data_IF_023779722776
#
_entry.id   IF_023779722776
#
_cell.length_a   1.000
_cell.length_b   1.000
_cell.length_c   1.000
_cell.angle_alpha   90.00
_cell.angle_beta   90.00
_cell.angle_gamma   90.00
#
_symmetry.space_group_name_H-M   'P 1'
#
loop_
_entity.id
_entity.type
_entity.pdbx_description
1 polymer ?
#
# COMPACT_ATOMS: atom_id res chain seq x y z
N UNK A 1 -39.89 -33.63 -8.25
CA UNK A 1 -39.73 -33.43 -9.46
C UNK A 1 -38.39 -33.63 -9.28
N UNK A 2 -37.71 -33.69 -10.72
CA UNK A 2 -36.39 -34.02 -11.08
C UNK A 2 -35.87 -32.51 -11.77
N UNK A 3 -34.94 -31.88 -10.32
CA UNK A 3 -34.36 -30.77 -10.61
C UNK A 3 -33.74 -30.51 -12.11
N UNK A 4 -33.94 -29.60 -13.02
CA UNK A 4 -33.23 -29.38 -14.11
C UNK A 4 -31.78 -29.44 -14.24
N UNK A 5 -30.92 -29.82 -15.28
CA UNK A 5 -29.51 -29.94 -15.14
C UNK A 5 -28.95 -28.57 -14.53
N UNK A 6 -29.53 -27.42 -15.25
CA UNK A 6 -29.11 -25.84 -14.75
C UNK A 6 -29.20 -25.47 -13.26
N UNK A 7 -30.23 -26.09 -13.03
CA UNK A 7 -30.52 -26.08 -11.62
C UNK A 7 -29.23 -26.61 -10.78
N UNK A 8 -29.12 -27.83 -11.22
CA UNK A 8 -28.57 -28.48 -10.18
C UNK A 8 -26.67 -27.61 -10.55
N UNK A 9 -26.72 -27.53 -11.71
CA UNK A 9 -25.22 -26.81 -11.75
C UNK A 9 -25.23 -25.31 -10.80
N UNK A 10 -26.30 -24.87 -10.84
CA UNK A 10 -26.37 -23.21 -9.92
C UNK A 10 -26.32 -23.89 -7.90
N UNK A 11 -26.92 -25.20 -7.71
CA UNK A 11 -26.85 -25.72 -6.45
C UNK A 11 -25.31 -26.20 -6.47
N UNK A 12 -24.95 -27.02 -6.96
CA UNK A 12 -23.32 -26.67 -6.93
C UNK A 12 -22.46 -25.52 -7.17
N UNK A 13 -22.84 -24.63 -7.52
CA UNK A 13 -21.84 -23.29 -7.57
C UNK A 13 -22.17 -22.99 -5.72
N UNK A 14 -23.35 -23.19 -5.79
CA UNK A 14 -23.93 -22.63 -4.28
C UNK A 14 -23.25 -23.16 -3.23
N UNK A 15 -23.36 -24.33 -3.09
CA UNK A 15 -22.60 -25.53 -1.93
C UNK A 15 -21.32 -25.31 -2.20
N UNK A 16 -20.66 -24.90 -3.23
CA UNK A 16 -18.85 -24.78 -3.24
C UNK A 16 -18.90 -23.47 -2.94
N UNK A 17 -19.43 -22.41 -3.16
CA UNK A 17 -19.35 -21.21 -2.49
C UNK A 17 -19.45 -21.46 -0.97
N UNK A 18 -20.91 -22.01 -0.50
CA UNK A 18 -20.66 -22.18 1.06
C UNK A 18 -19.75 -22.83 1.82
N UNK A 19 -18.91 -24.04 1.26
CA UNK A 19 -18.10 -24.33 1.74
C UNK A 19 -17.03 -23.70 1.66
N UNK A 20 -16.42 -22.66 0.98
CA UNK A 20 -15.60 -21.90 0.69
C UNK A 20 -15.45 -21.01 1.55
N UNK A 21 -17.34 -20.43 2.03
CA UNK A 21 -17.24 -19.65 3.22
C UNK A 21 -17.07 -20.51 4.49
N UNK A 22 -17.35 -21.39 4.91
CA UNK A 22 -17.10 -22.16 6.00
C UNK A 22 -15.58 -22.65 6.25
N UNK A 23 -14.70 -22.77 5.47
CA UNK A 23 -12.98 -23.31 5.43
C UNK A 23 -12.62 -21.83 5.64
N UNK A 24 -13.15 -20.55 5.36
CA UNK A 24 -12.67 -18.97 5.83
C UNK A 24 -13.02 -19.22 7.07
N UNK A 25 -13.99 -19.14 7.58
CA UNK A 25 -14.68 -19.14 8.94
C UNK A 25 -13.87 -19.80 9.81
N UNK A 26 -13.63 -20.96 9.89
CA UNK A 26 -12.99 -22.47 10.48
C UNK A 26 -11.52 -21.47 10.19
N UNK A 27 -10.65 -21.04 9.43
CA UNK A 27 -9.18 -20.33 8.99
C UNK A 27 -9.38 -19.27 10.17
N UNK A 28 -10.37 -18.01 10.26
CA UNK A 28 -10.39 -16.74 10.76
C UNK A 28 -10.04 -17.51 12.06
N UNK A 29 -11.40 -18.35 12.61
CA UNK A 29 -11.82 -19.05 14.15
C UNK A 29 -10.12 -19.66 14.51
N UNK A 30 -9.66 -20.18 13.50
CA UNK A 30 -8.28 -20.63 14.49
C UNK A 30 -7.12 -19.59 14.10
N UNK A 31 -7.37 -18.74 13.68
CA UNK A 31 -6.37 -17.43 13.10
C UNK A 31 -6.92 -16.66 14.47
N UNK A 32 -8.17 -16.59 15.03
CA UNK A 32 -8.48 -15.77 16.69
C UNK A 32 -7.41 -16.22 17.74
N UNK A 33 -7.71 -18.19 17.46
CA UNK A 33 -7.21 -18.63 18.62
C UNK A 33 -5.75 -18.87 18.70
N UNK A 34 -4.98 -18.61 17.86
CA UNK A 34 -3.61 -18.22 17.73
C UNK A 34 -3.03 -17.07 18.18
N UNK A 35 -1.87 -17.60 19.43
CA UNK A 35 -1.45 -16.08 19.66
C UNK A 35 -0.80 -15.27 18.99
N UNK A 36 -1.11 -14.43 19.06
CA UNK A 36 -0.61 -13.38 18.05
C UNK A 36 1.07 -12.82 18.11
N UNK A 37 1.96 -13.27 17.51
CA UNK A 37 2.98 -13.09 17.43
C UNK A 37 3.61 -12.01 17.79
N UNK A 38 4.61 -12.08 19.29
CA UNK A 38 4.85 -10.64 19.67
C UNK A 38 5.65 -9.84 19.20
N UNK A 39 5.55 -8.77 18.83
CA UNK A 39 6.39 -7.66 17.94
C UNK A 39 7.05 -6.71 18.26
N UNK A 40 8.37 -6.44 18.18
CA UNK A 40 9.01 -5.80 18.81
C UNK A 40 8.69 -4.18 18.21
N UNK A 41 7.66 -3.47 18.73
CA UNK A 41 7.44 -2.06 17.31
C UNK A 41 6.82 -1.44 18.71
N UNK A 42 7.39 -0.13 19.08
CA UNK A 42 7.15 1.07 20.00
C UNK A 42 5.76 1.94 19.22
N UNK A 43 4.77 2.09 19.24
CA UNK A 43 3.75 3.45 18.95
C UNK A 43 4.32 4.76 18.91
N UNK A 44 4.67 5.66 18.43
CA UNK A 44 5.20 7.01 18.26
C UNK A 44 4.32 7.36 19.79
N UNK A 45 4.59 8.08 20.83
CA UNK A 45 4.10 8.68 21.61
C UNK A 45 3.16 9.97 21.48
N UNK A 46 2.83 10.40 20.08
CA UNK A 46 2.09 11.31 19.91
C UNK A 46 1.07 10.98 18.67
N UNK A 47 0.35 11.30 18.10
CA UNK A 47 -0.76 11.45 17.45
C UNK A 47 -0.22 11.00 15.91
N UNK A 48 -0.33 10.49 15.33
CA UNK A 48 0.66 10.13 13.80
C UNK A 48 -0.23 10.80 12.56
N UNK A 49 -1.57 10.77 12.76
CA UNK A 49 -2.63 11.69 11.94
C UNK A 49 -2.70 13.15 11.88
N UNK A 50 -2.48 13.54 13.25
CA UNK A 50 -2.11 15.12 13.18
C UNK A 50 -1.49 15.31 11.79
N UNK A 51 -2.71 16.45 10.99
CA UNK A 51 -2.57 16.77 9.47
C UNK A 51 -1.03 17.43 9.51
N UNK A 52 0.03 18.03 10.64
CA UNK A 52 1.11 18.04 10.41
C UNK A 52 2.23 17.14 9.78
N UNK A 53 2.15 15.78 9.82
CA UNK A 53 2.38 14.84 10.28
C UNK A 53 2.34 13.40 9.43
N UNK A 54 2.08 13.93 8.15
CA UNK A 54 1.36 13.41 7.36
C UNK A 54 2.95 12.09 6.81
N UNK A 55 3.87 12.68 6.59
CA UNK A 55 5.01 11.71 6.07
C UNK A 55 5.65 10.71 7.30
N UNK A 56 5.55 11.07 8.38
CA UNK A 56 5.79 10.37 9.50
C UNK A 56 4.37 9.78 9.84
N UNK A 57 3.05 9.63 9.20
CA UNK A 57 2.23 8.51 9.47
C UNK A 57 1.95 7.53 8.23
N UNK A 58 3.00 8.25 6.92
CA UNK A 58 2.51 7.49 6.23
C UNK A 58 3.84 6.21 6.37
N UNK A 59 5.07 6.84 6.66
CA UNK A 59 6.31 5.34 7.42
C UNK A 59 5.55 4.69 8.40
N UNK A 60 4.99 4.93 9.75
CA UNK A 60 4.39 4.39 10.38
C UNK A 60 3.34 3.27 9.54
N UNK A 61 2.56 3.50 8.90
CA UNK A 61 1.40 2.71 8.10
C UNK A 61 2.16 1.75 7.03
N UNK A 62 3.45 1.96 6.85
CA UNK A 62 4.31 0.93 5.93
C UNK A 62 5.15 0.25 7.29
N UNK A 63 5.13 0.68 8.25
CA UNK A 63 5.27 -0.24 9.06
C UNK A 63 4.50 -1.44 10.07
N UNK A 64 3.36 -1.06 9.72
CA UNK A 64 2.31 -1.91 10.49
C UNK A 64 2.08 -2.84 9.51
N UNK A 65 1.76 -2.13 7.81
CA UNK A 65 1.79 -3.26 6.47
C UNK A 65 2.82 -4.48 7.08
N UNK A 66 4.09 -4.05 6.54
CA UNK A 66 5.38 -4.74 7.02
C UNK A 66 5.05 -5.87 8.16
N UNK A 67 4.39 -5.23 9.07
CA UNK A 67 4.63 -6.14 10.60
C UNK A 67 3.43 -7.05 10.45
N UNK A 68 2.36 -6.74 9.32
CA UNK A 68 1.36 -7.65 9.51
C UNK A 68 1.46 -8.41 8.30
N UNK A 69 2.40 -8.10 7.33
CA UNK A 69 3.07 -9.56 6.50
C UNK A 69 3.41 -10.26 6.93
N UNK A 70 4.82 -10.00 7.79
CA UNK A 70 5.52 -10.72 8.29
C UNK A 70 4.65 -12.14 9.65
N UNK A 71 3.28 -11.32 10.16
CA UNK A 71 3.03 -12.02 11.16
C UNK A 71 2.19 -13.23 10.41
N UNK A 72 1.77 -12.80 9.16
CA UNK A 72 0.48 -13.50 8.11
C UNK A 72 -0.58 -12.80 9.04
N UNK A 73 -1.08 -12.37 9.27
CA UNK A 73 -2.12 -11.55 9.76
C UNK A 73 -2.58 -11.11 8.93
N UNK A 74 -2.07 -10.41 7.88
CA UNK A 74 -2.82 -10.47 6.17
C UNK A 74 -1.68 -10.99 5.32
N UNK A 75 -2.35 -11.20 4.10
CA UNK A 75 -1.77 -11.20 2.59
C UNK A 75 -1.93 -10.36 1.88
N UNK A 76 -3.26 -9.27 1.73
CA UNK A 76 -3.66 -8.43 1.10
C UNK A 76 -3.61 -6.95 2.20
N UNK A 77 -3.06 -5.82 1.53
CA UNK A 77 -2.55 -4.44 2.24
C UNK A 77 -3.33 -3.66 1.06
N UNK A 78 -3.65 -2.46 1.29
CA UNK A 78 -4.25 -0.71 0.58
C UNK A 78 -3.88 0.09 1.29
N UNK A 79 -3.09 1.01 0.79
CA UNK A 79 -3.40 2.25 1.37
C UNK A 79 -3.20 3.04 0.47
N UNK A 80 -4.13 4.04 0.57
CA UNK A 80 -4.50 5.42 0.04
C UNK A 80 -3.37 6.59 0.53
N UNK A 81 -2.72 7.09 0.04
CA UNK A 81 -1.96 7.97 -0.16
C UNK A 81 -2.20 9.66 -0.02
N UNK A 82 -3.37 9.76 0.98
CA UNK A 82 -4.14 10.97 1.14
C UNK A 82 -3.11 12.31 1.62
N UNK A 83 -4.09 13.69 1.64
CA UNK A 83 -3.29 14.88 1.92
C UNK A 83 -3.54 16.11 0.89
N UNK A 84 -4.21 16.22 0.43
CA UNK A 84 -4.56 16.71 -0.61
C UNK A 84 -4.38 18.27 -0.01
N UNK A 85 -5.03 18.43 0.88
CA UNK A 85 -4.91 19.70 1.73
C UNK A 85 -3.59 20.28 2.82
N UNK A 86 -2.91 19.19 2.84
CA UNK A 86 -1.86 19.32 3.21
C UNK A 86 -0.57 20.00 2.79
N UNK A 87 0.38 21.50 4.11
CA UNK A 87 1.24 22.12 3.67
C UNK A 87 2.07 21.51 4.04
N UNK A 88 3.11 20.86 3.53
CA UNK A 88 4.22 19.89 4.54
C UNK A 88 5.59 20.81 4.64
N UNK A 89 5.72 20.06 6.00
CA UNK A 89 7.52 20.51 6.20
C UNK A 89 8.90 19.54 5.96
N UNK A 90 9.52 20.39 5.06
CA UNK A 90 10.37 19.20 4.60
C UNK A 90 12.05 19.83 5.01
N UNK A 91 13.04 19.41 5.38
CA UNK A 91 14.20 20.26 6.32
C UNK A 91 14.03 21.11 7.07
N UNK A 92 13.03 20.90 8.00
CA UNK A 92 12.97 22.58 8.72
C UNK A 92 12.20 23.98 8.08
N UNK A 93 11.88 23.30 6.00
CA UNK A 93 10.87 24.60 5.71
C UNK A 93 10.11 24.10 5.13
N UNK A 94 8.85 25.12 5.99
CA UNK A 94 7.43 24.83 5.14
C UNK A 94 6.90 25.28 4.01
N UNK A 95 6.24 24.57 2.89
CA UNK A 95 6.26 25.22 1.63
C UNK A 95 5.09 26.23 1.75
N UNK A 96 4.83 26.68 0.70
CA UNK A 96 4.41 27.54 0.36
C UNK A 96 2.80 27.55 0.07
N UNK A 97 2.42 26.09 -0.38
CA UNK A 97 1.20 25.81 -0.80
C UNK A 97 0.89 24.49 -0.17
N UNK A 98 -0.43 24.16 -0.37
CA UNK A 98 -0.43 22.39 -0.02
C UNK A 98 -0.40 21.82 -1.06
N UNK A 99 -0.32 20.36 -1.13
CA UNK A 99 0.26 19.75 -1.74
C UNK A 99 -0.96 19.46 -3.08
N UNK A 100 -2.26 19.10 -2.89
CA UNK A 100 -3.03 19.72 -4.25
C UNK A 100 -2.62 20.59 -4.67
N UNK A 101 -2.85 22.02 -4.14
CA UNK A 101 -2.30 23.49 -4.75
C UNK A 101 -0.74 22.96 -6.12
N UNK A 102 -0.31 22.55 -5.14
CA UNK A 102 1.84 22.02 -5.93
C UNK A 102 1.04 21.37 -7.12
N UNK A 103 0.07 20.39 -7.35
CA UNK A 103 0.00 19.43 -8.29
C UNK A 103 -0.49 20.18 -8.94
N UNK A 104 -1.40 21.32 -9.15
CA UNK A 104 -2.12 21.98 -9.58
C UNK A 104 -1.00 23.36 -10.04
N UNK A 105 0.19 23.38 -10.42
CA UNK A 105 1.48 23.96 -11.07
C UNK A 105 1.18 25.13 -12.15
N UNK A 106 0.27 24.25 -13.10
CA UNK A 106 0.13 25.61 -14.36
C UNK A 106 1.33 25.63 -14.78
N UNK A 107 2.34 24.99 -14.72
CA UNK A 107 4.05 24.90 -15.14
C UNK A 107 4.92 25.79 -14.10
N UNK A 108 4.20 26.62 -13.21
CA UNK A 108 4.87 27.37 -12.30
C UNK A 108 6.13 26.56 -11.72
N UNK A 109 7.41 27.18 -12.34
CA UNK A 109 9.07 26.02 -11.47
C UNK A 109 9.04 26.29 -9.76
N UNK A 110 7.91 27.15 -9.71
CA UNK A 110 8.35 26.98 -7.96
C UNK A 110 7.57 26.09 -7.49
N UNK A 111 6.53 25.89 -7.82
CA UNK A 111 5.30 25.40 -7.81
C UNK A 111 5.77 23.67 -7.37
N UNK A 112 6.66 23.94 -8.86
CA UNK A 112 6.83 22.01 -9.59
C UNK A 112 8.03 21.55 -8.93
N UNK A 113 8.90 22.95 -8.13
CA UNK A 113 10.30 22.60 -7.04
C UNK A 113 9.95 21.61 -6.00
N UNK A 114 8.68 22.71 -5.11
CA UNK A 114 8.34 22.19 -3.75
C UNK A 114 7.50 20.90 -4.15
N UNK A 115 6.62 20.55 -5.64
CA UNK A 115 5.98 19.40 -5.33
C UNK A 115 7.10 18.38 -5.64
N UNK A 116 8.16 18.11 -6.31
CA UNK A 116 9.13 17.91 -6.37
C UNK A 116 9.84 16.91 -5.10
N UNK A 117 9.66 18.25 -4.29
CA UNK A 117 10.60 17.85 -2.77
C UNK A 117 9.38 17.07 -1.68
N UNK A 118 7.70 17.09 -2.12
CA UNK A 118 6.74 16.34 -1.59
C UNK A 118 7.11 14.65 -1.84
N UNK A 119 7.05 14.50 -3.26
CA UNK A 119 7.26 13.18 -4.12
C UNK A 119 8.53 12.05 -3.73
N UNK A 120 9.37 13.33 -3.54
CA UNK A 120 10.91 12.63 -3.40
C UNK A 120 10.89 12.45 -1.84
N UNK A 121 9.77 12.73 -0.90
CA UNK A 121 9.42 11.98 0.53
C UNK A 121 8.75 10.81 0.61
N UNK A 122 7.53 10.79 -0.09
CA UNK A 122 7.08 9.86 -0.77
C UNK A 122 7.85 8.76 -1.09
N UNK A 123 8.99 8.63 -2.41
CA UNK A 123 9.46 7.63 -2.74
C UNK A 123 10.92 7.11 -1.60
N UNK A 124 11.13 8.02 -0.84
CA UNK A 124 12.07 7.87 0.90
C UNK A 124 10.93 6.72 1.39
N UNK A 125 9.89 6.93 2.10
CA UNK A 125 8.94 6.45 2.75
C UNK A 125 8.63 5.10 2.04
N UNK A 126 8.44 4.68 0.43
CA UNK A 126 8.32 4.06 -0.11
C UNK A 126 9.58 2.93 -0.11
N UNK A 127 10.74 3.19 -0.14
CA UNK A 127 12.42 2.75 -0.35
C UNK A 127 12.69 2.15 1.14
N UNK A 128 12.22 2.89 2.58
CA UNK A 128 12.29 2.24 3.20
C UNK A 128 11.46 1.09 3.38
N UNK A 129 10.49 1.26 3.39
CA UNK A 129 9.51 0.05 3.17
C UNK A 129 9.52 -1.40 2.48
N UNK A 130 10.15 -1.05 1.19
CA UNK A 130 10.41 -1.97 0.18
C UNK A 130 12.00 -2.77 1.22
N UNK A 131 12.46 -2.11 1.40
CA UNK A 131 13.87 -2.40 2.96
C UNK A 131 13.53 -3.15 4.06
N UNK A 132 12.31 -2.51 4.26
CA UNK A 132 12.11 -3.77 5.21
C UNK A 132 11.97 -4.97 4.77
N UNK A 133 10.73 -5.09 3.69
CA UNK A 133 10.26 -6.38 3.25
C UNK A 133 11.54 -6.92 2.75
N UNK A 134 12.79 -6.51 2.31
CA UNK A 134 13.55 -7.44 1.41
C UNK A 134 14.28 -7.99 2.91
N UNK A 135 14.34 -7.43 3.85
CA UNK A 135 15.43 -7.91 5.23
C UNK A 135 14.68 -8.47 6.49
N UNK A 136 12.84 -8.28 5.98
CA UNK A 136 12.50 -9.58 6.70
C UNK A 136 12.03 -10.76 6.01
N UNK A 137 11.90 -12.06 6.65
CA UNK A 137 11.28 -13.23 6.22
C UNK A 137 9.75 -13.59 6.73
N UNK A 138 10.03 -14.45 5.62
CA UNK A 138 7.96 -15.30 6.23
C UNK A 138 8.77 -16.52 6.88
N UNK A 139 7.59 -17.37 7.30
CA UNK A 139 8.12 -18.58 7.97
C UNK A 139 9.01 -19.41 7.25
N UNK A 140 8.59 -19.75 5.86
CA UNK A 140 10.01 -20.29 4.58
C UNK A 140 11.19 -20.09 5.13
N UNK A 141 11.54 -18.49 5.51
CA UNK A 141 12.85 -17.98 6.23
C UNK A 141 13.44 -17.10 4.89
N UNK A 142 12.33 -17.05 3.69
CA UNK A 142 12.28 -16.20 2.35
C UNK A 142 12.12 -14.99 2.99
N UNK A 143 13.02 -13.83 1.80
CA UNK A 143 12.38 -12.64 2.10
C UNK A 143 11.10 -11.81 1.68
N UNK A 144 10.66 -10.99 2.82
CA UNK A 144 9.24 -10.84 2.33
C UNK A 144 8.58 -10.19 1.27
N UNK A 145 10.06 -9.59 0.43
CA UNK A 145 9.71 -8.93 -0.77
C UNK A 145 9.60 -10.03 -2.14
N UNK A 146 10.48 -11.21 -1.63
CA UNK A 146 10.31 -12.60 -2.83
C UNK A 146 9.24 -13.19 -2.57
N UNK A 147 7.95 -12.98 -1.60
CA UNK A 147 7.16 -13.68 -1.43
C UNK A 147 5.66 -12.65 -1.59
N UNK A 148 6.30 -11.38 -1.94
CA UNK A 148 4.90 -10.57 -2.19
C UNK A 148 5.15 -9.61 -3.47
N UNK A 149 4.01 -8.73 -3.91
CA UNK A 149 4.26 -8.00 -4.86
C UNK A 149 3.43 -6.86 -4.47
N UNK A 150 4.77 -5.69 -4.71
CA UNK A 150 3.94 -4.72 -4.13
C UNK A 150 3.79 -3.84 -5.53
N UNK A 151 2.40 -3.14 -5.44
CA UNK A 151 2.33 -2.06 -7.02
C UNK A 151 2.34 -0.53 -5.84
N UNK A 152 2.83 0.39 -6.54
CA UNK A 152 2.84 1.71 -6.25
C UNK A 152 2.60 2.08 -8.14
N UNK A 153 1.80 3.47 -7.50
CA UNK A 153 1.33 4.26 -8.94
C UNK A 153 0.19 5.40 -8.22
N UNK A 154 0.30 6.38 -9.20
CA UNK A 154 -1.26 7.50 -9.18
C UNK A 154 -1.96 7.40 -10.39
N UNK A 155 -3.05 7.67 -10.00
CA UNK A 155 -4.38 7.63 -10.83
C UNK A 155 -4.35 9.07 -11.79
N UNK A 156 -2.72 9.74 -11.68
CA UNK A 156 -2.78 11.15 -12.88
C UNK A 156 -1.45 10.83 -13.12
N UNK A 157 -0.99 10.58 -14.07
CA UNK A 157 0.46 11.21 -14.98
C UNK A 157 0.53 12.73 -14.85
N UNK A 158 -0.35 13.42 -15.31
CA UNK A 158 -0.57 14.96 -15.11
C UNK A 158 -1.98 15.46 -14.50
N UNK A 159 -1.46 16.02 -13.03
CA UNK A 159 -2.41 15.81 -11.81
C UNK A 159 -2.66 17.98 -12.51
N UNK A 160 -1.82 18.63 -13.48
CA UNK A 160 -2.72 19.76 -13.08
C UNK A 160 -3.32 20.11 -14.58
N UNK A 161 -3.64 19.21 -15.31
CA UNK A 161 -4.37 18.88 -16.36
C UNK A 161 -5.26 17.84 -16.51
N UNK A 162 -4.80 17.04 -14.87
CA UNK A 162 -6.21 15.88 -14.54
C UNK A 162 -5.81 14.72 -15.92
N UNK A 163 -5.11 14.82 -16.45
CA UNK A 163 -4.73 13.33 -17.17
C UNK A 163 -4.52 12.37 -16.73
N UNK A 164 -5.23 11.27 -17.08
CA UNK A 164 -4.75 9.92 -16.46
C UNK A 164 -3.80 8.83 -17.51
N UNK A 165 -3.37 10.02 -18.54
CA UNK A 165 -2.70 8.93 -19.84
C UNK A 165 -1.14 9.12 -19.21
N UNK A 166 0.32 8.20 -19.40
CA UNK A 166 1.15 7.73 -19.25
C UNK A 166 1.49 7.78 -17.59
N UNK A 167 0.35 7.08 -16.79
CA UNK A 167 0.71 6.71 -15.55
C UNK A 167 2.15 6.40 -14.35
N UNK A 168 2.85 7.04 -13.69
CA UNK A 168 3.72 6.53 -13.65
C UNK A 168 3.37 5.18 -12.51
N UNK A 169 3.33 4.07 -12.72
CA UNK A 169 3.84 2.46 -12.23
C UNK A 169 4.78 2.33 -11.86
N UNK A 170 5.03 1.66 -10.15
CA UNK A 170 6.11 0.94 -10.06
C UNK A 170 5.60 -0.51 -9.32
N UNK A 171 6.31 -1.73 -10.00
CA UNK A 171 6.27 -2.95 -9.33
C UNK A 171 7.23 -3.56 -8.58
N UNK A 172 7.46 -3.83 -7.40
CA UNK A 172 8.96 -4.20 -6.67
C UNK A 172 8.15 -5.90 -5.95
N UNK A 173 9.19 -6.63 -5.93
CA UNK A 173 8.79 -7.90 -5.58
C UNK A 173 8.57 -8.99 -6.17
N UNK A 174 8.05 -10.13 -5.76
CA UNK A 174 7.14 -11.00 -6.35
C UNK A 174 7.71 -11.68 -7.38
N UNK A 175 8.97 -11.41 -7.24
CA UNK A 175 9.81 -12.90 -8.36
C UNK A 175 9.52 -12.41 -10.26
N UNK A 176 9.52 -11.35 -10.39
CA UNK A 176 9.54 -10.53 -11.55
C UNK A 176 11.05 -10.17 -11.81
N UNK A 177 11.28 -10.28 -13.33
CA UNK A 177 12.60 -9.31 -13.71
C UNK A 177 12.26 -7.78 -13.56
N UNK A 178 13.59 -7.48 -12.59
CA UNK A 178 13.32 -6.38 -12.22
C UNK A 178 14.43 -5.40 -13.01
N UNK A 179 14.42 -4.18 -12.72
CA UNK A 179 15.52 -3.28 -13.47
C UNK A 179 15.33 -2.65 -14.65
N UNK A 180 13.69 -3.14 -15.07
CA UNK A 180 13.37 -2.39 -16.49
C UNK A 180 12.61 -1.15 -16.09
N UNK A 181 12.52 -0.36 -17.06
CA UNK A 181 11.81 0.70 -17.68
C UNK A 181 10.73 0.49 -18.75
N UNK A 182 9.32 -0.31 -19.01
CA UNK A 182 8.74 0.28 -19.93
C UNK A 182 7.79 1.14 -20.04
N UNK A 183 8.26 1.83 -21.51
CA UNK A 183 7.33 2.83 -22.01
C UNK A 183 6.63 2.70 -22.68
N UNK A 184 4.76 2.68 -22.65
CA UNK A 184 3.90 2.66 -23.75
C UNK A 184 3.68 3.63 -24.34
#
# INVERSE_FOLDING_TARGET
>A
GRVSARDQEKLDEYFTSVRELEKRMEKQRKGLATAVPEVDYELPGYDPVAPTLMLEAEGIMYDLISLSLQTDSTRVATMFLAGLGQVFTIGGETLQAGYHALSHHGNDPDKIRDLVKVEREHMKCLANFLGQLKTKTDAEGRSLLDSTIVLFGTGMGDASRHSNRDLPTLVAGGGFDHGQHIAS
#
